data_IF_630469888723
#
_entry.id   IF_630469888723
#
_cell.length_a   1.000
_cell.length_b   1.000
_cell.length_c   1.000
_cell.angle_alpha   90.00
_cell.angle_beta   90.00
_cell.angle_gamma   90.00
#
_symmetry.space_group_name_H-M   'P 1'
#
loop_
_entity.id
_entity.type
_entity.pdbx_description
1 polymer ?
#
# COMPACT_ATOMS: atom_id res chain seq x y z
N UNK A 1 14.76 -27.12 -10.90
CA UNK A 1 14.83 -25.70 -11.93
C UNK A 1 14.50 -24.84 -10.97
N UNK A 2 15.44 -23.63 -11.60
CA UNK A 2 14.81 -22.19 -10.98
C UNK A 2 13.85 -21.92 -11.47
N UNK A 3 12.77 -21.41 -10.10
CA UNK A 3 11.26 -21.12 -10.76
C UNK A 3 11.60 -19.46 -11.86
N UNK A 4 10.83 -19.79 -13.08
CA UNK A 4 10.83 -18.36 -14.09
C UNK A 4 10.80 -17.32 -13.35
N UNK A 5 11.79 -16.46 -14.30
CA UNK A 5 11.57 -14.92 -13.68
C UNK A 5 10.56 -14.10 -13.65
N UNK A 6 9.94 -13.82 -13.05
CA UNK A 6 8.81 -13.09 -13.27
C UNK A 6 8.39 -11.73 -13.48
N UNK A 7 7.65 -10.92 -14.20
CA UNK A 7 7.72 -9.28 -14.67
C UNK A 7 8.47 -8.29 -14.05
N UNK A 8 8.05 -8.49 -12.52
CA UNK A 8 8.66 -7.35 -11.43
C UNK A 8 8.86 -8.35 -10.06
N UNK A 9 9.80 -9.78 -10.23
CA UNK A 9 11.17 -10.01 -9.31
C UNK A 9 11.94 -8.50 -9.29
N UNK A 10 11.98 -8.52 -7.96
CA UNK A 10 13.14 -7.63 -7.66
C UNK A 10 12.83 -6.02 -7.40
N UNK A 11 11.11 -5.73 -7.91
CA UNK A 11 10.62 -4.63 -7.18
C UNK A 11 10.35 -4.85 -5.96
N UNK A 12 10.16 -3.18 -5.37
CA UNK A 12 9.71 -3.68 -3.79
C UNK A 12 8.25 -2.49 -3.93
N UNK A 13 7.54 -2.60 -3.52
CA UNK A 13 6.43 -1.43 -3.58
C UNK A 13 6.18 -2.14 -2.01
N UNK A 14 6.03 -0.21 -1.56
CA UNK A 14 5.09 -0.12 -0.79
C UNK A 14 3.65 0.43 -0.67
N UNK A 15 2.85 0.01 0.56
CA UNK A 15 1.15 0.14 -0.06
C UNK A 15 0.85 0.65 1.32
N UNK A 16 -0.14 1.96 1.32
CA UNK A 16 -1.11 2.66 2.41
C UNK A 16 -2.43 2.04 1.47
N UNK A 17 -2.73 1.07 1.90
CA UNK A 17 -3.84 0.69 0.97
C UNK A 17 -5.26 -0.23 1.91
N UNK A 18 -6.55 0.24 1.79
CA UNK A 18 -7.61 -0.33 2.46
C UNK A 18 -8.98 -0.81 1.16
N UNK A 19 -9.51 -1.76 1.65
CA UNK A 19 -10.96 -1.79 1.11
C UNK A 19 -10.72 -2.81 -0.44
N UNK A 20 -10.48 -2.22 -1.33
CA UNK A 20 -10.63 -3.09 -2.54
C UNK A 20 -9.72 -2.08 -3.79
N UNK A 21 -9.98 -1.36 -4.07
CA UNK A 21 -9.29 -0.81 -5.43
C UNK A 21 -7.42 -0.71 -5.35
N UNK A 22 -6.91 -0.38 -4.34
CA UNK A 22 -5.34 -0.22 -4.25
C UNK A 22 -5.06 -1.95 -4.10
N UNK A 23 -6.12 -2.55 -3.13
CA UNK A 23 -5.66 -4.01 -2.66
C UNK A 23 -5.60 -4.66 -3.73
N UNK A 24 -6.40 -4.65 -4.28
CA UNK A 24 -6.68 -5.17 -5.56
C UNK A 24 -5.50 -5.01 -6.29
N UNK A 25 -5.35 -3.68 -7.13
CA UNK A 25 -4.00 -3.47 -7.83
C UNK A 25 -2.54 -3.98 -7.46
N UNK A 26 -2.28 -3.92 -5.97
CA UNK A 26 -1.02 -4.38 -5.64
C UNK A 26 -0.93 -5.70 -5.65
N UNK A 27 -2.04 -6.69 -5.25
CA UNK A 27 -2.22 -8.38 -5.27
C UNK A 27 -1.65 -8.69 -6.83
N UNK A 28 -1.96 -7.58 -7.54
CA UNK A 28 -1.79 -7.98 -9.55
C UNK A 28 -0.29 -7.52 -9.22
N UNK A 29 0.58 -6.73 -8.60
CA UNK A 29 2.30 -6.52 -8.60
C UNK A 29 2.55 -7.50 -7.79
N UNK A 30 2.00 -8.51 -6.52
CA UNK A 30 2.51 -9.47 -5.67
C UNK A 30 2.36 -10.70 -6.63
N UNK A 31 1.53 -10.89 -7.68
CA UNK A 31 1.32 -12.24 -8.17
C UNK A 31 2.59 -12.01 -9.67
N UNK A 32 2.82 -10.82 -9.83
CA UNK A 32 3.86 -10.54 -10.96
C UNK A 32 5.21 -10.66 -10.09
N UNK A 33 5.37 -10.63 -8.95
CA UNK A 33 6.44 -11.45 -8.61
C UNK A 33 6.99 -9.72 -8.06
N UNK A 34 6.45 -8.41 -7.54
CA UNK A 34 7.20 -7.92 -6.57
C UNK A 34 6.92 -8.14 -5.22
N UNK A 35 7.77 -7.93 -4.24
CA UNK A 35 7.57 -8.03 -2.91
C UNK A 35 6.85 -6.60 -2.61
N UNK A 36 5.21 -6.78 -1.95
CA UNK A 36 4.31 -5.81 -1.55
C UNK A 36 4.62 -5.66 -0.08
N UNK A 37 4.92 -4.58 0.56
CA UNK A 37 5.12 -4.32 1.95
C UNK A 37 3.57 -3.90 2.14
N UNK A 38 2.47 -4.16 2.74
CA UNK A 38 1.40 -3.49 3.15
C UNK A 38 1.55 -3.08 4.37
N UNK A 39 1.82 -1.58 4.86
CA UNK A 39 1.10 -0.73 6.05
C UNK A 39 -0.38 -0.45 6.37
N UNK A 40 -0.40 -1.04 7.94
CA UNK A 40 -1.74 -1.57 8.12
C UNK A 40 -1.71 -0.10 9.47
N UNK A 41 -3.07 -0.24 10.21
CA UNK A 41 -3.13 0.45 11.75
C UNK A 41 -2.63 -0.69 12.52
N UNK A 42 -2.31 -0.43 13.89
CA UNK A 42 -1.95 -1.03 14.83
C UNK A 42 -3.45 -1.60 15.51
N UNK A 43 -3.56 -3.16 15.65
CA UNK A 43 -4.69 -3.49 16.44
C UNK A 43 -6.33 -4.08 15.10
N UNK A 44 -6.29 -3.42 14.47
CA UNK A 44 -7.44 -3.43 13.72
C UNK A 44 -7.06 -3.70 12.06
N UNK A 45 -5.92 -2.77 11.83
CA UNK A 45 -5.37 -3.40 9.98
C UNK A 45 -6.39 -2.41 9.14
N UNK A 46 -6.71 -3.24 7.95
CA UNK A 46 -6.84 -3.10 7.02
C UNK A 46 -9.01 -3.32 7.24
N UNK A 47 -9.34 -2.44 7.17
CA UNK A 47 -11.10 -2.58 7.81
C UNK A 47 -11.89 -3.95 7.04
N UNK A 48 -11.00 -4.05 5.87
CA UNK A 48 -11.75 -5.47 4.92
C UNK A 48 -11.63 -6.98 5.77
N UNK A 49 -10.41 -6.67 6.57
CA UNK A 49 -10.18 -8.22 7.88
C UNK A 49 -11.56 -8.42 8.84
N UNK A 50 -12.41 -7.01 8.69
CA UNK A 50 -14.05 -7.86 9.43
C UNK A 50 -14.62 -8.01 8.69
N UNK A 51 -15.00 -7.70 7.26
CA UNK A 51 -15.96 -7.71 6.90
C UNK A 51 -16.87 -8.88 6.56
N UNK A 52 -16.11 -10.19 6.74
CA UNK A 52 -16.74 -11.35 7.75
C UNK A 52 -15.48 -12.12 8.21
N UNK A 53 -15.65 -13.87 8.23
CA UNK A 53 -15.11 -14.70 9.20
C UNK A 53 -15.37 -15.48 7.82
N UNK A 54 -15.23 -16.04 7.15
CA UNK A 54 -15.93 -17.29 5.99
C UNK A 54 -14.48 -18.52 5.78
N UNK A 55 -13.40 -17.93 5.80
CA UNK A 55 -11.87 -19.05 5.49
C UNK A 55 -11.23 -18.72 6.80
N UNK A 56 -11.69 -19.75 7.52
CA UNK A 56 -11.13 -19.72 8.96
C UNK A 56 -11.07 -18.89 9.92
N UNK A 57 -11.73 -18.28 10.42
CA UNK A 57 -12.01 -17.15 10.78
C UNK A 57 -11.40 -15.90 9.90
N UNK A 58 -10.89 -15.68 9.19
CA UNK A 58 -10.81 -14.64 8.41
C UNK A 58 -11.75 -13.86 7.13
N UNK A 59 -11.53 -12.60 7.02
CA UNK A 59 -12.47 -12.26 6.23
C UNK A 59 -12.12 -12.87 4.51
N UNK A 60 -13.24 -13.26 3.88
CA UNK A 60 -12.94 -13.81 2.35
C UNK A 60 -12.27 -13.18 1.33
N UNK A 61 -12.69 -11.30 1.83
CA UNK A 61 -12.60 -10.33 1.02
C UNK A 61 -10.82 -10.00 0.98
N UNK A 62 -10.57 -9.92 2.32
CA UNK A 62 -9.06 -9.48 3.22
C UNK A 62 -8.25 -10.83 2.11
N UNK A 63 -8.45 -12.08 2.74
CA UNK A 63 -7.61 -13.05 1.94
C UNK A 63 -7.36 -12.77 0.31
N UNK A 64 -8.42 -13.13 -0.08
CA UNK A 64 -8.72 -12.53 -1.54
C UNK A 64 -7.62 -11.71 -2.43
N UNK A 65 -7.73 -10.84 -2.09
CA UNK A 65 -6.65 -9.32 -2.22
C UNK A 65 -5.44 -8.95 -1.59
N UNK A 66 -5.43 -9.53 -0.72
CA UNK A 66 -4.09 -9.44 0.20
C UNK A 66 -3.10 -10.62 -0.06
N UNK A 67 -3.00 -11.76 -0.58
CA UNK A 67 -2.53 -12.99 -0.74
C UNK A 67 -1.09 -12.69 -0.96
N UNK A 68 0.08 -12.87 -0.67
CA UNK A 68 1.32 -12.29 -1.07
C UNK A 68 1.76 -11.65 -0.75
N UNK A 69 1.15 -10.43 0.11
CA UNK A 69 1.47 -9.51 -0.03
C UNK A 69 2.42 -9.74 1.88
N UNK A 70 3.42 -9.03 2.44
CA UNK A 70 3.78 -8.59 3.78
C UNK A 70 2.91 -7.99 4.51
N UNK A 71 2.78 -7.94 5.55
CA UNK A 71 2.11 -6.93 6.38
C UNK A 71 2.78 -6.45 7.42
N UNK A 72 2.94 -5.00 7.84
CA UNK A 72 3.35 -4.27 9.17
C UNK A 72 2.63 -3.31 9.43
N UNK A 73 2.18 -3.29 11.07
CA UNK A 73 1.14 -2.38 11.42
C UNK A 73 2.26 -1.28 11.65
N UNK A 74 1.77 0.03 11.38
CA UNK A 74 2.36 1.21 11.90
C UNK A 74 1.29 2.49 11.86
N UNK A 75 1.30 2.92 13.25
CA UNK A 75 0.53 4.32 13.44
C UNK A 75 1.23 5.43 12.91
N UNK A 76 0.68 5.64 12.33
CA UNK A 76 1.24 7.07 11.32
C UNK A 76 1.01 8.72 12.07
N UNK A 77 0.42 8.04 13.35
CA UNK A 77 0.50 9.17 13.97
C UNK A 77 1.21 9.73 15.18
N UNK A 78 2.12 8.78 15.19
CA UNK A 78 2.88 8.61 16.09
C UNK A 78 4.33 9.28 15.57
N UNK A 79 5.01 9.89 16.68
CA UNK A 79 6.32 10.99 16.43
C UNK A 79 7.22 10.23 15.12
N UNK A 80 7.61 8.93 15.41
CA UNK A 80 8.52 8.52 14.85
C UNK A 80 8.18 7.53 13.55
N UNK A 81 6.78 7.95 13.00
CA UNK A 81 5.73 6.49 12.13
C UNK A 81 6.65 7.59 10.85
N UNK A 82 6.71 8.79 10.46
CA UNK A 82 7.82 9.12 9.48
C UNK A 82 8.99 9.36 8.86
N UNK A 83 9.70 8.95 9.92
CA UNK A 83 10.76 8.00 9.82
C UNK A 83 11.07 6.69 9.66
N UNK A 84 10.21 6.02 10.14
CA UNK A 84 9.55 4.62 10.08
C UNK A 84 9.37 4.38 8.22
N UNK A 85 8.87 5.13 8.00
CA UNK A 85 8.14 4.92 6.66
C UNK A 85 9.03 5.75 5.96
N UNK A 86 10.29 6.58 5.96
CA UNK A 86 10.79 7.22 4.83
C UNK A 86 12.07 5.90 4.72
N UNK A 87 12.28 4.94 5.88
CA UNK A 87 13.34 4.22 5.82
C UNK A 87 12.08 2.93 4.95
N UNK A 88 11.48 2.74 4.93
CA UNK A 88 10.64 1.92 3.91
C UNK A 88 10.77 2.18 2.41
N UNK A 89 10.48 3.77 2.04
CA UNK A 89 10.60 4.46 1.01
C UNK A 89 11.93 4.18 0.27
N UNK A 90 12.95 4.92 1.21
CA UNK A 90 14.26 4.26 0.54
C UNK A 90 14.52 3.03 0.04
N UNK A 91 14.07 2.05 0.50
CA UNK A 91 14.46 0.69 -0.34
C UNK A 91 13.11 0.47 -1.28
N UNK A 92 11.96 1.25 -1.64
CA UNK A 92 10.94 0.93 -2.23
C UNK A 92 10.84 1.67 -3.72
N UNK A 93 10.58 0.69 -4.82
CA UNK A 93 10.67 1.73 -6.24
C UNK A 93 9.24 1.89 -6.54
N UNK A 94 7.65 1.52 -5.72
CA UNK A 94 6.59 2.16 -5.76
C UNK A 94 6.00 2.50 -4.49
N UNK A 95 5.15 3.55 -4.29
CA UNK A 95 4.28 3.80 -3.20
C UNK A 95 3.08 3.81 -3.83
N UNK A 96 1.98 2.91 -3.57
CA UNK A 96 0.64 2.81 -3.73
C UNK A 96 -0.08 3.16 -2.84
N UNK A 97 -1.37 4.08 -2.80
CA UNK A 97 -1.95 4.25 -1.54
C UNK A 97 -2.99 4.68 -2.44
N UNK A 98 -4.32 4.40 -1.39
CA UNK A 98 -5.73 4.86 -1.70
C UNK A 98 -6.95 5.53 -0.22
N UNK A 99 -5.93 6.18 0.38
CA UNK A 99 -6.64 7.31 1.89
C UNK A 99 -6.94 8.04 1.11
N UNK A 100 -8.07 8.93 1.88
CA UNK A 100 -8.72 9.55 1.99
C UNK A 100 -8.27 10.97 0.94
N UNK A 101 -8.75 11.66 0.20
CA UNK A 101 -8.68 13.03 -0.41
C UNK A 101 -7.70 13.86 0.91
N UNK A 102 -6.60 14.28 0.07
CA UNK A 102 -5.81 14.98 1.06
C UNK A 102 -5.24 14.64 2.41
N UNK A 103 -5.08 13.38 2.33
CA UNK A 103 -4.56 12.57 3.71
C UNK A 103 -2.87 12.37 3.22
N UNK A 104 -3.02 11.81 2.14
CA UNK A 104 -1.58 11.38 1.34
C UNK A 104 -0.81 12.64 1.60
N UNK A 105 -1.09 13.92 1.14
CA UNK A 105 -0.51 14.95 1.16
C UNK A 105 0.08 15.66 2.56
N UNK A 106 -1.20 15.49 3.36
CA UNK A 106 -0.65 16.08 4.44
C UNK A 106 0.56 15.19 5.53
N UNK A 107 0.26 13.52 5.00
CA UNK A 107 1.29 12.76 5.09
C UNK A 107 3.10 13.02 4.84
N UNK A 108 2.88 13.96 3.31
CA UNK A 108 4.54 14.12 3.14
C UNK A 108 4.23 12.94 1.67
N UNK A 109 3.28 12.32 1.33
CA UNK A 109 3.50 11.16 0.94
C UNK A 109 2.97 11.56 -0.88
N UNK A 110 2.86 12.64 -1.14
CA UNK A 110 2.86 13.13 -2.53
C UNK A 110 3.82 13.24 -3.04
N UNK A 111 3.50 12.67 -4.33
CA UNK A 111 4.74 12.66 -5.73
C UNK A 111 5.78 13.83 -5.68
N UNK A 112 5.32 15.03 -5.42
CA UNK A 112 6.05 16.15 -5.22
C UNK A 112 6.53 16.35 -4.04
N UNK A 113 6.30 15.87 -2.73
CA UNK A 113 6.98 15.78 -1.74
C UNK A 113 7.89 15.01 -1.56
N UNK A 114 7.56 13.71 -1.90
CA UNK A 114 8.93 12.32 -1.95
C UNK A 114 10.31 12.71 -3.06
N UNK A 115 10.12 12.99 -4.25
CA UNK A 115 10.71 13.40 -5.25
C UNK A 115 12.44 13.68 -4.97
N UNK A 116 12.67 14.59 -4.23
CA UNK A 116 13.32 15.09 -3.56
C UNK A 116 14.35 14.30 -3.08
N UNK A 117 14.16 13.28 -2.06
CA UNK A 117 14.73 12.32 -1.30
C UNK A 117 14.60 11.11 -1.76
N UNK A 118 13.04 10.44 -2.87
CA UNK A 118 13.30 9.65 -3.73
C UNK A 118 13.09 9.93 -5.53
N UNK A 119 13.98 10.03 -5.69
CA UNK A 119 14.09 10.73 -7.55
C UNK A 119 13.18 9.33 -8.09
N UNK A 120 13.62 8.10 -8.16
CA UNK A 120 13.07 7.17 -8.80
C UNK A 120 11.49 6.72 -8.44
N UNK A 121 11.31 6.87 -7.20
CA UNK A 121 10.07 6.53 -6.67
C UNK A 121 8.91 6.36 -7.62
N UNK A 122 7.95 5.56 -7.60
CA UNK A 122 7.02 5.70 -8.57
C UNK A 122 5.93 6.04 -7.49
N UNK A 123 4.87 6.62 -7.33
CA UNK A 123 3.95 7.52 -6.60
C UNK A 123 2.58 7.37 -6.98
N UNK A 124 2.24 6.57 -6.67
CA UNK A 124 0.15 5.97 -7.53
C UNK A 124 -0.47 6.18 -6.44
N UNK A 125 -1.58 7.28 -6.68
CA UNK A 125 -2.61 7.56 -5.58
C UNK A 125 -3.99 7.27 -6.52
N UNK A 126 -5.30 6.12 -5.36
CA UNK A 126 -5.82 5.96 -6.11
C UNK A 126 -7.30 6.85 -5.51
N UNK A 127 -8.18 7.61 -5.70
CA UNK A 127 -9.32 8.02 -5.42
C UNK A 127 -10.62 7.44 -6.36
N UNK A 128 -11.51 7.69 -5.64
CA UNK A 128 -13.47 8.09 -6.58
C UNK A 128 -13.48 8.22 -7.65
N UNK A 129 -12.76 9.81 -7.54
CA UNK A 129 -13.07 10.43 -8.75
C UNK A 129 -11.40 11.90 -8.79
N UNK A 130 -10.24 10.98 -9.03
CA UNK A 130 -9.21 11.83 -9.28
C UNK A 130 -9.11 13.03 -7.74
N UNK A 131 -8.57 14.07 -8.15
CA UNK A 131 -8.37 15.33 -7.52
C UNK A 131 -9.19 16.35 -8.09
N UNK A 132 -10.31 16.02 -8.30
CA UNK A 132 -11.41 17.24 -8.89
C UNK A 132 -12.03 17.87 -7.79
N UNK A 133 -11.69 18.53 -6.59
CA UNK A 133 -12.17 19.09 -5.38
C UNK A 133 -13.21 19.63 -5.49
N UNK A 134 -13.69 19.93 -6.73
CA UNK A 134 -15.60 20.23 -6.88
C UNK A 134 -16.21 19.54 -6.92
N UNK A 135 -15.96 18.07 -7.97
CA UNK A 135 -16.93 17.12 -7.73
C UNK A 135 -16.15 15.42 -7.02
N UNK A 136 -15.88 16.04 -5.86
CA UNK A 136 -15.58 14.88 -4.96
C UNK A 136 -16.11 13.11 -5.01
#
# INVERSE_FOLDING_TARGET
MAAPTRPLDGITVVTLEHAVAAPFATRQLADLGARVIKVERPGEGDFARHYDTRVNGLASYFVWINRGKESLTLDLKHEQAQGILGQLLAGADVLVQNLAPGASARLGLSAQALRPAHPRLIVCDISGYGNDEANP
#
